data_IF_279798979129
#
_entry.id   IF_279798979129
#
_cell.length_a   1.000
_cell.length_b   1.000
_cell.length_c   1.000
_cell.angle_alpha   90.00
_cell.angle_beta   90.00
_cell.angle_gamma   90.00
#
_symmetry.space_group_name_H-M   'P 1'
#
loop_
_entity.id
_entity.type
_entity.pdbx_description
1 polymer ?
#
# COMPACT_ATOMS: atom_id res chain seq x y z
N UNK A 1 -14.02 2.48 -8.12
CA UNK A 1 -13.44 1.76 -7.03
C UNK A 1 -11.66 2.39 -7.30
N UNK A 2 -11.23 1.23 -8.27
CA UNK A 2 -9.83 1.71 -9.27
C UNK A 2 -9.19 2.99 -8.97
N UNK A 3 -10.11 3.93 -9.59
CA UNK A 3 -9.79 5.52 -9.50
C UNK A 3 -9.75 6.06 -7.78
N UNK A 4 -10.75 5.47 -7.11
CA UNK A 4 -10.51 6.33 -5.74
C UNK A 4 -8.93 5.97 -4.70
N UNK A 5 -8.67 4.49 -5.37
CA UNK A 5 -7.35 3.69 -4.61
C UNK A 5 -6.52 4.25 -5.35
N UNK A 6 -6.17 4.21 -7.15
CA UNK A 6 -5.03 5.38 -7.36
C UNK A 6 -4.95 6.61 -6.59
N UNK A 7 -5.88 7.40 -6.48
CA UNK A 7 -5.79 8.60 -5.93
C UNK A 7 -5.18 8.72 -4.58
N UNK A 8 -5.50 7.56 -3.50
CA UNK A 8 -5.16 7.31 -2.38
C UNK A 8 -4.35 6.97 -2.29
N UNK A 9 -3.18 5.98 -2.85
CA UNK A 9 -2.09 5.49 -3.44
C UNK A 9 -1.03 7.11 -3.90
N UNK A 10 -1.53 7.85 -4.73
CA UNK A 10 -0.52 8.59 -5.05
C UNK A 10 -0.65 9.87 -3.64
N UNK A 11 -1.69 10.25 -3.18
CA UNK A 11 -1.70 10.67 -1.91
C UNK A 11 -0.73 10.68 -0.91
N UNK A 12 -0.47 9.43 -0.80
CA UNK A 12 0.63 8.94 0.32
C UNK A 12 1.98 9.72 0.32
N UNK A 13 2.25 10.43 1.47
CA UNK A 13 3.75 10.92 1.58
C UNK A 13 4.80 10.42 0.97
N UNK A 14 4.98 9.28 1.13
CA UNK A 14 5.95 8.35 0.72
C UNK A 14 6.13 8.61 -1.01
N UNK A 15 5.21 8.71 -1.77
CA UNK A 15 5.09 7.97 -3.11
C UNK A 15 5.72 9.25 -4.03
N UNK A 16 6.83 9.44 -4.76
CA UNK A 16 7.21 10.21 -5.63
C UNK A 16 6.63 9.87 -7.20
N UNK A 17 6.29 10.69 -8.36
CA UNK A 17 5.15 10.49 -9.19
C UNK A 17 5.51 9.16 -9.84
N UNK A 18 5.14 8.04 -10.15
CA UNK A 18 5.65 6.81 -10.57
C UNK A 18 6.16 6.88 -12.14
N UNK A 19 7.15 6.60 -12.04
CA UNK A 19 7.85 6.38 -13.82
C UNK A 19 6.78 5.24 -14.65
N UNK A 20 6.17 4.48 -14.22
CA UNK A 20 5.50 3.36 -14.66
C UNK A 20 4.48 2.68 -13.56
N UNK A 21 3.15 2.30 -13.71
CA UNK A 21 2.58 1.66 -13.03
C UNK A 21 2.27 0.38 -13.70
N UNK A 22 2.34 -0.67 -12.96
CA UNK A 22 1.60 -2.13 -13.03
C UNK A 22 0.56 -2.24 -12.36
N UNK A 23 -0.39 -3.18 -13.16
CA UNK A 23 -1.90 -3.31 -12.87
C UNK A 23 -2.41 -4.80 -13.15
N UNK A 24 -3.04 -5.44 -12.15
CA UNK A 24 -3.69 -6.63 -12.51
C UNK A 24 -4.32 -6.27 -13.80
N UNK A 25 -4.57 -7.61 -14.94
CA UNK A 25 -5.34 -7.51 -16.07
C UNK A 25 -6.57 -7.06 -15.49
N UNK A 26 -7.62 -6.39 -14.72
CA UNK A 26 -8.88 -5.89 -14.77
C UNK A 26 -9.01 -4.67 -15.77
N UNK A 27 -10.17 -4.97 -16.06
CA UNK A 27 -10.42 -4.00 -17.31
C UNK A 27 -11.13 -2.20 -16.20
N UNK A 28 -11.13 -2.30 -14.96
CA UNK A 28 -11.58 -0.98 -14.33
C UNK A 28 -9.93 -0.09 -14.74
N UNK A 29 -9.19 -0.78 -14.21
CA UNK A 29 -7.75 -0.03 -14.21
C UNK A 29 -7.44 0.81 -15.39
N UNK A 30 -7.37 0.58 -16.59
CA UNK A 30 -6.96 1.23 -17.90
C UNK A 30 -8.27 2.78 -17.74
N UNK A 31 -9.50 2.08 -17.14
CA UNK A 31 -10.63 3.38 -17.47
C UNK A 31 -9.81 4.42 -16.25
N UNK A 32 -9.75 3.94 -15.15
CA UNK A 32 -9.31 4.72 -14.09
C UNK A 32 -7.79 5.32 -14.36
N UNK A 33 -6.86 4.87 -15.38
CA UNK A 33 -5.63 5.57 -16.04
C UNK A 33 -6.11 6.61 -16.40
N UNK A 34 -6.67 6.80 -17.30
CA UNK A 34 -7.56 7.34 -18.35
C UNK A 34 -8.10 8.41 -18.08
N UNK A 35 -8.71 8.52 -16.92
CA UNK A 35 -9.48 9.71 -16.14
C UNK A 35 -8.25 10.07 -14.95
N UNK A 36 -7.20 9.21 -14.72
CA UNK A 36 -6.40 10.29 -13.74
C UNK A 36 -5.19 11.12 -14.84
N UNK A 37 -5.35 10.77 -16.19
CA UNK A 37 -4.04 11.31 -16.91
C UNK A 37 -5.17 12.78 -16.82
N UNK A 38 -6.08 12.79 -17.47
CA UNK A 38 -7.18 13.71 -17.94
C UNK A 38 -7.28 15.08 -16.28
N UNK A 39 -7.44 14.29 -15.35
CA UNK A 39 -7.23 15.05 -13.94
C UNK A 39 -5.67 15.40 -13.62
N UNK A 40 -4.52 15.46 -14.53
CA UNK A 40 -3.48 15.72 -14.46
C UNK A 40 -2.70 15.14 -13.13
N UNK A 41 -3.29 13.85 -12.69
CA UNK A 41 -2.68 13.72 -11.29
C UNK A 41 -1.67 12.58 -11.82
N UNK A 42 -1.59 12.03 -12.91
CA UNK A 42 -0.61 11.14 -13.14
C UNK A 42 -0.15 11.89 -14.70
N UNK A 43 1.28 11.94 -14.98
CA UNK A 43 2.03 12.08 -16.11
C UNK A 43 1.87 11.28 -17.35
N UNK A 44 1.12 12.23 -18.62
CA UNK A 44 0.57 11.33 -19.15
C UNK A 44 1.35 10.27 -20.12
N UNK A 45 2.69 10.56 -20.19
CA UNK A 45 3.92 9.37 -20.52
C UNK A 45 3.77 8.45 -19.63
N UNK A 46 2.83 8.25 -18.59
CA UNK A 46 3.45 6.97 -17.24
C UNK A 46 2.64 5.96 -18.56
N UNK A 47 3.55 5.04 -18.44
CA UNK A 47 2.94 3.29 -19.30
C UNK A 47 1.91 2.50 -17.98
N UNK A 48 1.20 2.13 -18.21
CA UNK A 48 0.50 1.05 -17.95
C UNK A 48 0.50 -0.24 -18.18
N UNK A 49 1.86 -1.03 -17.38
CA UNK A 49 2.05 -3.02 -17.51
C UNK A 49 0.81 -3.58 -16.99
N UNK A 50 0.82 -4.49 -17.96
CA UNK A 50 -0.28 -5.43 -17.50
C UNK A 50 0.28 -6.95 -17.85
N UNK A 51 1.23 -7.45 -17.26
CA UNK A 51 2.42 -8.13 -18.15
C UNK A 51 2.43 -9.51 -16.65
N UNK A 52 1.57 -10.40 -16.96
CA UNK A 52 0.95 -11.74 -16.22
C UNK A 52 2.74 -11.92 -14.97
N UNK A 53 3.74 -11.81 -16.00
CA UNK A 53 4.48 -12.24 -14.74
C UNK A 53 5.05 -10.80 -13.50
N UNK A 54 4.90 -10.16 -13.70
CA UNK A 54 4.84 -8.86 -13.37
C UNK A 54 4.12 -8.68 -11.94
N UNK A 55 2.63 -9.30 -12.05
CA UNK A 55 1.61 -9.77 -11.02
C UNK A 55 2.70 -10.37 -10.17
N UNK A 56 3.16 -11.31 -10.64
CA UNK A 56 4.13 -12.18 -9.22
C UNK A 56 4.85 -11.39 -8.05
N UNK A 57 4.72 -9.85 -8.40
CA UNK A 57 5.89 -8.94 -7.48
C UNK A 57 4.80 -8.87 -6.46
N UNK A 58 3.13 -8.17 -7.27
CA UNK A 58 2.19 -7.75 -6.43
C UNK A 58 1.66 -8.88 -5.55
N UNK A 59 1.73 -9.95 -5.95
CA UNK A 59 1.49 -11.26 -5.45
C UNK A 59 2.68 -11.79 -4.06
N UNK A 60 3.40 -11.38 -4.27
CA UNK A 60 4.63 -11.71 -3.82
C UNK A 60 4.50 -10.80 -2.35
N UNK A 61 4.28 -9.28 -2.40
CA UNK A 61 4.16 -8.35 -1.36
C UNK A 61 2.71 -8.18 -0.38
N UNK A 62 1.34 -9.02 -0.94
CA UNK A 62 0.41 -9.16 -0.59
C UNK A 62 0.55 -11.05 0.13
N UNK A 63 1.74 -11.72 -0.09
CA UNK A 63 1.62 -13.02 -0.01
C UNK A 63 1.79 -13.13 2.18
N UNK A 64 2.80 -12.49 2.61
CA UNK A 64 2.59 -11.90 4.29
C UNK A 64 1.52 -11.72 4.97
N UNK A 65 1.04 -10.55 4.28
CA UNK A 65 -0.82 -9.78 4.82
C UNK A 65 -1.55 -11.69 4.75
N UNK A 66 -1.72 -11.59 3.82
CA UNK A 66 -2.50 -12.84 3.60
C UNK A 66 -2.30 -14.33 4.39
N UNK A 67 -0.78 -14.61 4.42
CA UNK A 67 -0.38 -15.39 5.46
C UNK A 67 -1.21 -15.26 6.84
N UNK A 68 -0.79 -13.74 7.28
CA UNK A 68 -0.78 -13.95 9.01
C UNK A 68 -2.85 -13.48 8.96
N UNK A 69 -3.31 -13.02 8.05
CA UNK A 69 -4.84 -13.21 7.83
C UNK A 69 -5.72 -14.42 8.20
N UNK A 70 -4.85 -15.52 7.43
CA UNK A 70 -5.23 -16.72 7.46
C UNK A 70 -4.64 -17.77 8.74
N UNK A 71 -4.31 -17.18 9.29
CA UNK A 71 -4.26 -17.95 10.72
C UNK A 71 -5.30 -17.28 11.85
N UNK A 72 -5.60 -16.41 11.54
CA UNK A 72 -6.41 -15.55 12.35
C UNK A 72 -8.05 -15.90 12.33
N UNK A 73 -8.26 -17.11 11.46
CA UNK A 73 -9.70 -17.29 11.06
C UNK A 73 -10.40 -16.05 10.53
N UNK A 74 -10.25 -15.52 9.91
CA UNK A 74 -10.82 -13.99 9.50
C UNK A 74 -11.31 -13.22 10.18
N UNK A 75 -11.35 -11.80 9.99
CA UNK A 75 -11.18 -10.65 10.44
C UNK A 75 -13.10 -10.28 10.71
N UNK A 76 -13.48 -10.41 11.57
CA UNK A 76 -15.45 -10.79 11.86
C UNK A 76 -16.05 -9.15 11.79
N UNK A 77 -15.20 -7.70 11.53
CA UNK A 77 -15.31 -6.67 11.47
C UNK A 77 -14.77 -5.72 10.48
N UNK A 78 -14.94 -4.99 9.87
CA UNK A 78 -14.24 -3.92 8.84
C UNK A 78 -13.77 -2.89 9.78
N UNK A 79 -13.99 -2.60 11.08
CA UNK A 79 -13.16 -1.66 11.48
C UNK A 79 -11.75 -2.36 12.22
N UNK A 80 -12.38 -3.34 12.88
CA UNK A 80 -10.88 -4.32 13.25
C UNK A 80 -10.04 -4.78 12.13
N UNK A 81 -10.59 -5.32 10.87
CA UNK A 81 -10.11 -5.51 9.79
C UNK A 81 -9.05 -4.23 8.92
N UNK A 82 -9.25 -3.09 9.21
CA UNK A 82 -8.45 -1.85 8.58
C UNK A 82 -7.43 -1.74 9.75
N UNK A 83 -7.63 -2.02 11.56
CA UNK A 83 -6.64 -1.51 12.20
C UNK A 83 -5.72 -2.98 12.32
N UNK A 84 -6.01 -3.83 11.70
CA UNK A 84 -5.60 -4.87 11.90
C UNK A 84 -4.17 -4.81 10.62
N UNK A 85 -4.90 -4.83 9.50
CA UNK A 85 -3.97 -5.03 8.25
C UNK A 85 -3.01 -3.58 8.56
N UNK A 86 -3.55 -2.42 8.99
CA UNK A 86 -2.63 -1.09 9.09
C UNK A 86 -1.29 -1.40 9.93
N UNK A 87 -1.49 -2.21 11.02
CA UNK A 87 -0.62 -3.19 12.19
C UNK A 87 -0.02 -3.99 11.77
N UNK A 88 -0.16 -4.71 10.75
CA UNK A 88 0.81 -5.72 9.90
C UNK A 88 1.47 -5.23 9.16
N UNK A 89 1.20 -4.14 8.16
CA UNK A 89 1.90 -2.93 7.42
C UNK A 89 2.84 -2.63 7.89
N UNK A 90 2.25 -1.87 9.45
CA UNK A 90 3.44 -1.04 9.81
C UNK A 90 4.67 -1.58 10.34
N UNK A 91 4.01 -3.08 10.99
CA UNK A 91 5.91 -4.10 11.57
C UNK A 91 6.41 -4.73 10.28
N UNK A 92 5.46 -4.86 9.14
CA UNK A 92 6.54 -5.36 7.98
C UNK A 92 7.43 -4.27 7.24
N UNK A 93 6.89 -2.54 7.45
CA UNK A 93 7.66 -1.34 7.01
C UNK A 93 9.09 -0.99 7.96
N UNK A 94 8.87 -1.75 9.07
CA UNK A 94 9.60 -1.63 10.54
C UNK A 94 10.76 -2.69 10.09
N UNK A 95 10.14 -3.91 10.07
CA UNK A 95 10.99 -5.03 9.75
C UNK A 95 12.02 -4.75 8.66
N UNK A 96 11.21 -4.26 7.33
CA UNK A 96 12.04 -3.85 6.26
C UNK A 96 12.85 -2.73 6.20
N UNK A 97 12.93 -2.16 7.31
CA UNK A 97 13.87 -0.76 7.64
C UNK A 97 13.15 0.36 6.53
N UNK A 98 11.82 0.60 5.97
CA UNK A 98 11.55 1.64 5.11
C UNK A 98 11.21 2.66 5.89
N UNK A 99 11.50 2.66 6.79
CA UNK A 99 10.80 4.00 8.12
C UNK A 99 12.31 5.02 8.03
N UNK A 100 11.32 6.32 7.55
CA UNK A 100 12.61 7.29 7.29
C UNK A 100 13.70 7.40 8.29
N UNK A 101 13.80 6.73 9.70
CA UNK A 101 14.69 7.17 10.45
C UNK A 101 15.66 6.00 10.43
N UNK A 102 16.96 6.25 10.30
CA UNK A 102 18.15 5.71 10.14
C UNK A 102 18.25 4.58 11.62
N UNK A 103 18.88 3.99 11.39
CA UNK A 103 19.64 3.24 12.58
C UNK A 103 18.27 2.25 13.60
N UNK A 104 18.09 1.47 13.76
CA UNK A 104 16.82 0.31 14.46
C UNK A 104 17.00 1.28 16.16
N UNK A 105 16.44 2.05 16.12
CA UNK A 105 16.17 2.27 17.54
C UNK A 105 14.76 2.22 17.66
N UNK A 106 14.99 1.32 18.95
CA UNK A 106 13.35 1.05 19.80
C UNK A 106 12.57 1.81 19.89
N UNK A 107 13.09 2.56 20.51
CA UNK A 107 11.97 4.39 20.46
C UNK A 107 11.25 4.61 19.68
N UNK A 108 12.61 4.75 18.96
CA UNK A 108 12.00 5.10 17.67
C UNK A 108 10.59 4.60 16.52
N UNK A 109 10.85 3.21 16.96
CA UNK A 109 9.29 2.36 16.52
C UNK A 109 8.62 2.31 17.40
N UNK A 110 8.38 2.38 18.62
CA UNK A 110 7.84 2.88 19.37
C UNK A 110 6.52 4.01 19.26
N UNK A 111 7.69 5.06 19.23
CA UNK A 111 6.97 6.34 18.66
C UNK A 111 5.81 6.29 17.23
N UNK A 112 6.67 5.09 16.43
CA UNK A 112 6.00 5.10 15.05
C UNK A 112 4.31 4.60 15.71
N UNK A 113 4.52 3.59 16.23
CA UNK A 113 3.02 2.57 16.30
C UNK A 113 2.68 3.56 17.36
N UNK A 114 3.01 3.73 18.86
CA UNK A 114 1.87 5.55 19.01
C UNK A 114 1.14 6.21 17.81
N UNK A 115 2.49 6.86 17.26
CA UNK A 115 1.63 7.78 16.47
C UNK A 115 0.50 7.56 15.59
N UNK A 116 0.68 6.09 14.91
CA UNK A 116 -0.15 5.63 13.96
C UNK A 116 -1.22 4.46 14.50
N UNK A 117 -1.47 4.17 16.18
CA UNK A 117 -2.51 3.62 16.52
C UNK A 117 -3.15 4.98 17.35
N UNK A 118 -2.75 5.97 17.64
CA UNK A 118 -3.37 6.98 18.15
C UNK A 118 -3.16 6.71 19.56
N UNK A 119 -2.56 6.05 20.03
CA UNK A 119 -1.95 5.46 21.55
C UNK A 119 -1.40 6.59 22.04
N UNK A 120 -2.11 7.91 22.78
CA UNK A 120 -1.54 8.85 23.48
C UNK A 120 -0.23 8.30 24.58
N UNK A 121 0.81 8.69 24.27
CA UNK A 121 1.65 8.47 25.36
C UNK A 121 1.45 9.20 26.85
#
# INVERSE_FOLDING_TARGET
EAKCFLKKALASCHVTKPRSITADGDKAYPVAIRELKEEKCIPHGTPLRMKKYLNNIIEQDHRFIKKRIRNMLGLKSVLTATKMIAGIEVMHMIKKGQTLQGKKSVQKQIYLIHELFGLTA
#
